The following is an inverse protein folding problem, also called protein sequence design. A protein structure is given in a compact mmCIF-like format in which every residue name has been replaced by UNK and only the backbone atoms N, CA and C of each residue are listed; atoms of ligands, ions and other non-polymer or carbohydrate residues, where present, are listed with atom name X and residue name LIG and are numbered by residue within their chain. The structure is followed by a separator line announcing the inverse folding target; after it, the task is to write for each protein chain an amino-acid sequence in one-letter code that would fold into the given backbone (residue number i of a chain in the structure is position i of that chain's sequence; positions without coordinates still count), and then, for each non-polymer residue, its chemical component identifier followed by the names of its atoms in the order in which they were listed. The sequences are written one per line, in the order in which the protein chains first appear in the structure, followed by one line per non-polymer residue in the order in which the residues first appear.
data_IF_095385469468
#
_entry.id   IF_095385469468
#
_cell.length_a   1.000
_cell.length_b   1.000
_cell.length_c   1.000
_cell.angle_alpha   90.00
_cell.angle_beta   90.00
_cell.angle_gamma   90.00
#
_symmetry.space_group_name_H-M   'P 1'
#
loop_
_entity.id
_entity.type
_entity.pdbx_description
1 polymer ?
#
# COMPACT_ATOMS: atom_id res chain seq x y z
N UNK A 1 -19.38 9.23 1.58
CA UNK A 1 -18.11 9.64 1.85
C UNK A 1 -17.93 10.86 0.89
N UNK A 2 -17.04 11.38 1.21
CA UNK A 2 -16.62 13.49 0.50
C UNK A 2 -15.22 13.24 0.64
N UNK A 3 -14.70 13.16 -0.31
CA UNK A 3 -12.92 13.69 -0.30
C UNK A 3 -12.38 14.66 0.22
N UNK A 4 -13.19 16.04 0.31
CA UNK A 4 -12.70 17.60 1.27
C UNK A 4 -13.73 17.16 2.15
N UNK A 5 -14.23 16.26 3.28
CA UNK A 5 -14.46 16.05 4.42
C UNK A 5 -13.34 16.63 5.32
N UNK A 6 -12.82 17.83 5.63
CA UNK A 6 -11.37 17.70 6.33
C UNK A 6 -11.56 19.01 7.35
N UNK A 7 -13.35 19.37 7.92
CA UNK A 7 -13.34 20.44 8.79
C UNK A 7 -14.94 20.25 9.42
N UNK A 8 -14.87 21.13 10.28
CA UNK A 8 -16.10 20.44 11.04
C UNK A 8 -17.42 21.06 10.60
N UNK A 9 -17.68 21.91 9.39
CA UNK A 9 -18.62 22.11 8.87
C UNK A 9 -19.62 20.37 8.05
N UNK A 10 -18.20 19.76 7.51
CA UNK A 10 -18.61 18.49 7.08
C UNK A 10 -19.09 17.68 7.55
N UNK A 11 -18.60 17.41 8.62
CA UNK A 11 -18.98 16.37 9.70
C UNK A 11 -20.64 16.08 9.92
N UNK A 12 -21.16 17.34 9.18
CA UNK A 12 -22.88 17.03 9.28
C UNK A 12 -23.49 16.42 8.40
N UNK A 13 -22.30 16.47 6.99
CA UNK A 13 -22.58 16.45 5.27
C UNK A 13 -22.16 14.88 5.22
N UNK A 14 -21.58 13.97 5.98
CA UNK A 14 -20.80 13.20 6.08
C UNK A 14 -20.45 12.23 7.18
N UNK A 15 -20.27 10.63 6.74
CA UNK A 15 -20.46 9.50 7.81
C UNK A 15 -18.49 9.27 7.73
N UNK A 16 -17.48 10.13 7.43
CA UNK A 16 -16.18 9.75 7.37
C UNK A 16 -15.81 11.12 7.21
N UNK A 17 -14.61 11.14 8.16
CA UNK A 17 -14.03 12.39 8.28
C UNK A 17 -12.44 11.73 7.63
N UNK A 18 -11.98 12.49 6.41
CA UNK A 18 -11.60 12.55 5.28
C UNK A 18 -10.13 13.07 4.70
N UNK A 19 -8.91 13.27 4.77
CA UNK A 19 -7.87 13.72 4.51
C UNK A 19 -6.79 13.42 3.32
N UNK A 20 -6.80 13.99 2.43
CA UNK A 20 -5.13 13.83 1.46
C UNK A 20 -4.28 14.34 2.42
N UNK A 21 -3.27 12.99 2.59
CA UNK A 21 -1.96 13.28 2.62
C UNK A 21 -1.49 13.82 3.88
N UNK A 22 -2.23 13.42 4.94
CA UNK A 22 -1.67 14.00 6.29
C UNK A 22 -0.80 13.33 6.58
N UNK A 23 0.45 14.69 7.62
CA UNK A 23 2.04 13.81 8.14
C UNK A 23 2.19 13.09 9.30
N UNK A 24 2.53 12.09 8.83
CA UNK A 24 2.81 11.38 10.09
C UNK A 24 4.28 12.22 11.12
N UNK A 25 4.94 12.66 10.77
CA UNK A 25 6.33 13.48 11.44
C UNK A 25 5.82 14.64 11.81
N UNK A 26 6.62 15.38 12.11
CA UNK A 26 7.16 16.54 13.23
C UNK A 26 5.43 17.12 13.85
N UNK A 27 5.92 18.29 14.21
CA UNK A 27 5.06 19.27 15.00
C UNK A 27 3.40 19.30 15.46
N UNK A 28 3.27 18.94 13.85
CA UNK A 28 1.69 19.14 13.49
C UNK A 28 1.54 17.40 12.81
N UNK A 29 1.40 16.69 13.75
CA UNK A 29 1.20 14.96 13.24
C UNK A 29 -0.53 14.93 12.79
N UNK A 30 -0.87 15.72 11.92
CA UNK A 30 -2.53 15.27 12.05
C UNK A 30 -3.24 14.55 11.90
N UNK A 31 -2.09 13.44 11.26
CA UNK A 31 -2.37 11.77 10.79
C UNK A 31 -2.74 11.62 12.72
N UNK A 32 -1.59 11.32 13.69
CA UNK A 32 -1.98 11.06 14.73
C UNK A 32 -3.06 11.59 15.70
N UNK A 33 -3.14 12.90 15.34
CA UNK A 33 -4.50 13.81 16.19
C UNK A 33 -5.53 13.47 15.79
N UNK A 34 -5.91 13.27 13.89
CA UNK A 34 -7.14 13.15 13.66
C UNK A 34 -7.64 11.65 13.65
N UNK A 35 -6.55 10.56 13.79
CA UNK A 35 -6.99 9.13 13.68
C UNK A 35 -7.12 8.89 15.00
N UNK A 36 -6.38 9.46 16.12
CA UNK A 36 -6.91 9.06 17.37
C UNK A 36 -8.03 10.12 18.43
N UNK A 37 -8.22 11.25 17.99
CA UNK A 37 -8.88 12.70 18.65
C UNK A 37 -9.47 13.42 18.00
N UNK A 38 -10.46 12.82 16.79
CA UNK A 38 -10.77 13.73 15.50
C UNK A 38 -12.03 14.09 16.83
N UNK A 39 -12.16 15.33 16.48
CA UNK A 39 -13.30 16.06 16.82
C UNK A 39 -14.89 15.85 16.65
N UNK A 40 -14.94 15.25 15.87
CA UNK A 40 -16.36 14.74 15.34
C UNK A 40 -16.65 13.50 15.57
N UNK A 41 -15.22 12.64 16.07
CA UNK A 41 -15.80 11.09 16.85
C UNK A 41 -15.81 10.38 15.59
N UNK A 42 -15.88 10.43 13.84
CA UNK A 42 -16.11 9.87 12.91
C UNK A 42 -14.60 8.99 12.59
N UNK A 43 -15.09 7.58 11.72
CA UNK A 43 -13.90 7.13 10.96
C UNK A 43 -13.41 8.18 10.50
N UNK A 44 -12.14 7.65 10.59
CA UNK A 44 -10.81 8.84 9.90
C UNK A 44 -10.35 7.45 8.55
N UNK A 45 -10.06 8.24 7.90
CA UNK A 45 -9.51 7.68 6.49
C UNK A 45 -8.65 8.97 5.16
N UNK A 46 -7.34 8.22 5.00
CA UNK A 46 -6.85 9.02 4.38
C UNK A 46 -7.05 8.64 2.83
N UNK A 47 -7.93 9.46 1.91
CA UNK A 47 -8.64 9.28 0.89
C UNK A 47 -7.55 9.36 0.00
N UNK A 48 -6.23 10.19 -0.08
CA UNK A 48 -5.19 9.69 -0.45
C UNK A 48 -4.00 9.65 0.47
N UNK A 49 -2.74 8.84 0.14
CA UNK A 49 -2.08 8.97 1.03
C UNK A 49 -0.74 8.15 0.28
N UNK A 50 0.59 8.70 0.45
CA UNK A 50 1.67 8.04 0.02
C UNK A 50 2.26 8.06 -1.65
N UNK A 51 2.22 9.16 -2.23
CA UNK A 51 1.76 9.19 -3.41
C UNK A 51 3.05 8.92 -3.94
N UNK A 52 2.75 7.70 -5.12
CA UNK A 52 3.50 6.47 -5.36
C UNK A 52 4.18 7.07 -6.83
N UNK A 53 4.47 8.25 -6.94
CA UNK A 53 5.38 8.73 -8.27
C UNK A 53 6.67 8.68 -8.36
N UNK A 54 7.61 8.08 -8.61
CA UNK A 54 9.19 8.24 -8.80
C UNK A 54 9.56 7.15 -8.16
N UNK A 55 10.47 7.25 -7.06
CA UNK A 55 10.89 6.52 -5.82
C UNK A 55 10.40 6.61 -4.25
N UNK A 56 9.27 7.04 -4.48
CA UNK A 56 7.90 7.00 -3.20
C UNK A 56 7.68 5.22 -3.24
N UNK A 57 6.69 5.51 -1.68
CA UNK A 57 6.32 4.86 -1.24
C UNK A 57 7.28 5.11 0.10
N UNK A 58 7.58 5.90 0.34
CA UNK A 58 8.59 5.68 1.59
C UNK A 58 7.56 5.96 2.72
N UNK A 59 8.02 5.54 3.48
CA UNK A 59 6.97 5.20 5.32
C UNK A 59 5.78 4.75 5.26
N UNK A 60 5.05 3.85 4.20
CA UNK A 60 4.15 3.03 3.97
C UNK A 60 4.06 2.13 5.40
N UNK A 61 4.23 1.59 5.87
CA UNK A 61 4.74 0.72 7.16
C UNK A 61 4.36 2.47 7.98
N UNK A 62 4.73 2.91 8.27
CA UNK A 62 4.47 3.94 9.42
C UNK A 62 3.10 4.66 9.24
N UNK A 63 2.69 5.10 8.38
CA UNK A 63 1.33 4.98 8.25
C UNK A 63 0.00 4.16 8.36
N UNK A 64 0.78 2.96 8.16
CA UNK A 64 -0.03 1.81 8.58
C UNK A 64 -0.32 1.36 9.91
N UNK A 65 1.02 1.61 10.66
CA UNK A 65 0.98 1.33 11.80
C UNK A 65 0.26 2.70 12.61
N UNK A 66 0.29 3.59 12.24
CA UNK A 66 -0.38 4.70 12.68
C UNK A 66 -2.01 4.85 12.78
N UNK A 67 -2.63 4.25 11.04
CA UNK A 67 -3.67 3.95 11.54
C UNK A 67 -4.29 2.98 12.16
N UNK A 68 -3.79 1.55 12.30
CA UNK A 68 -3.71 0.38 12.61
C UNK A 68 -4.13 0.37 14.07
N UNK A 69 -3.01 1.36 14.64
CA UNK A 69 -3.19 1.47 16.17
C UNK A 69 -3.62 2.60 16.71
N UNK A 70 -4.50 3.47 15.90
CA UNK A 70 -5.36 4.76 15.87
C UNK A 70 -6.88 3.76 16.69
N UNK A 71 -7.92 4.87 17.14
CA UNK A 71 -9.18 4.96 17.48
C UNK A 71 -9.85 5.08 16.55
N UNK A 72 -9.28 6.05 15.82
CA UNK A 72 -10.27 6.39 14.40
C UNK A 72 -10.19 5.84 13.20
N UNK A 73 -9.09 5.66 12.94
CA UNK A 73 -8.24 5.03 11.49
C UNK A 73 -9.33 4.04 10.91
N UNK A 74 -9.18 3.91 10.27
CA UNK A 74 -10.07 2.70 9.03
C UNK A 74 -9.17 2.31 7.97
N UNK A 75 -7.95 3.13 7.37
CA UNK A 75 -7.44 2.93 6.27
C UNK A 75 -7.47 4.38 5.47
N UNK A 76 -6.43 3.62 4.09
CA UNK A 76 -6.83 4.99 3.09
C UNK A 76 -6.44 4.18 1.76
N UNK A 77 -6.03 5.05 0.61
CA UNK A 77 -5.91 4.43 -0.69
C UNK A 77 -4.94 5.21 -0.86
N UNK A 78 -3.78 4.12 -1.19
CA UNK A 78 -2.35 4.77 -1.84
C UNK A 78 -2.86 5.48 -3.20
N UNK A 79 -1.95 7.07 -3.09
CA UNK A 79 -2.34 7.28 -4.19
C UNK A 79 -0.87 7.28 -5.35
N UNK A 80 -1.42 6.16 -6.72
CA UNK A 80 -2.58 5.78 -7.20
C UNK A 80 -2.01 4.14 -7.58
N UNK A 81 -2.89 3.65 -7.84
CA UNK A 81 -2.84 2.15 -7.99
C UNK A 81 -2.04 1.52 -9.41
N UNK A 82 -2.35 2.73 -10.67
CA UNK A 82 -1.86 2.63 -11.80
C UNK A 82 -1.04 3.46 -12.44
N UNK A 83 -0.05 3.58 -13.45
CA UNK A 83 0.36 4.93 -13.56
C UNK A 83 -0.80 4.86 -15.04
N UNK A 84 -1.23 6.42 -15.10
CA UNK A 84 -2.33 6.49 -16.26
C UNK A 84 -1.50 6.91 -17.72
N UNK A 85 -0.25 7.18 -17.47
CA UNK A 85 0.47 6.81 -19.08
C UNK A 85 0.02 6.17 -20.13
N UNK A 86 -0.28 7.04 -21.29
CA UNK A 86 -0.81 6.22 -22.07
C UNK A 86 0.18 5.18 -23.09
N UNK A 87 0.25 4.02 -23.81
CA UNK A 87 1.03 3.13 -24.28
C UNK A 87 0.32 3.65 -25.87
N UNK A 88 1.01 4.16 -26.90
CA UNK A 88 0.27 4.15 -27.97
C UNK A 88 0.81 3.05 -28.76
N UNK A 89 -0.89 2.42 -29.04
CA UNK A 89 -0.47 1.12 -29.90
C UNK A 89 0.09 1.47 -31.00
N UNK A 90 -0.26 2.57 -31.57
CA UNK A 90 0.70 2.57 -33.27
C UNK A 90 2.38 2.81 -32.88
N UNK A 91 2.67 3.24 -31.91
CA UNK A 91 3.94 3.29 -31.18
C UNK A 91 4.57 1.44 -30.86
N UNK A 92 3.86 0.96 -30.31
CA UNK A 92 4.04 -0.27 -30.15
C UNK A 92 4.03 -1.08 -31.43
N UNK A 93 3.07 -0.73 -32.18
CA UNK A 93 3.10 -1.69 -33.61
C UNK A 93 4.29 -1.58 -34.66
N UNK A 94 4.61 0.03 -34.39
CA UNK A 94 6.13 0.31 -35.00
C UNK A 94 6.92 -0.15 -34.60
N UNK A 95 7.17 -0.85 -33.48
CA UNK A 95 8.49 -0.96 -32.72
C UNK A 95 9.03 0.35 -32.05
N UNK A 96 8.35 1.29 -31.95
CA UNK A 96 8.95 2.57 -31.38
C UNK A 96 9.36 2.30 -29.88
N UNK A 97 10.65 1.86 -29.16
CA UNK A 97 11.15 1.85 -28.36
C UNK A 97 12.35 2.89 -27.86
N UNK A 98 11.92 3.29 -26.52
CA UNK A 98 12.99 3.86 -25.93
C UNK A 98 14.60 3.06 -26.01
N UNK A 99 15.62 4.06 -25.83
CA UNK A 99 16.57 3.88 -26.11
C UNK A 99 17.61 2.60 -25.44
N UNK A 100 16.55 2.16 -23.90
CA UNK A 100 16.67 0.93 -23.89
C UNK A 100 16.12 -0.21 -24.18
N UNK A 101 15.27 0.19 -24.96
CA UNK A 101 14.38 -1.41 -25.35
C UNK A 101 13.30 -1.33 -24.52
N UNK A 102 12.50 -0.72 -24.18
CA UNK A 102 11.28 -0.22 -23.52
C UNK A 102 10.23 0.24 -24.14
N UNK A 103 8.64 0.21 -24.46
CA UNK A 103 7.89 0.03 -25.35
C UNK A 103 7.67 2.22 -24.46
N UNK A 104 7.32 3.16 -24.94
CA UNK A 104 6.84 4.82 -25.25
C UNK A 104 5.87 4.69 -24.34
N UNK A 105 5.90 5.24 -23.20
CA UNK A 105 5.11 6.05 -22.62
C UNK A 105 4.62 6.92 -22.08
N UNK A 106 3.47 7.17 -23.20
CA UNK A 106 2.73 8.94 -23.32
C UNK A 106 2.68 9.75 -22.02
N UNK A 107 3.12 10.72 -21.63
CA UNK A 107 2.79 11.88 -20.86
C UNK A 107 1.88 13.20 -21.35
N UNK A 108 1.80 14.09 -20.40
CA UNK A 108 1.20 15.21 -20.69
C UNK A 108 2.16 16.43 -21.58
N UNK A 109 3.57 15.86 -21.21
CA UNK A 109 4.49 16.27 -22.28
C UNK A 109 4.22 16.30 -23.89
N UNK A 110 3.87 15.04 -23.93
CA UNK A 110 3.30 15.06 -25.33
C UNK A 110 1.99 15.01 -26.36
N UNK A 111 1.26 16.32 -25.06
CA UNK A 111 0.47 16.98 -25.81
C UNK A 111 0.35 18.28 -25.84
N UNK A 112 1.22 19.13 -25.99
CA UNK A 112 1.57 20.29 -25.74
C UNK A 112 0.69 21.18 -25.71
N UNK A 113 0.01 21.15 -26.55
CA UNK A 113 -1.29 22.23 -26.82
C UNK A 113 -2.48 22.11 -26.05
N UNK A 114 -2.30 21.02 -25.41
CA UNK A 114 -3.66 20.38 -24.00
C UNK A 114 -3.84 20.98 -23.32
N UNK A 115 -4.60 20.80 -21.86
CA UNK A 115 -4.56 21.32 -20.31
C UNK A 115 -3.59 19.77 -20.05
N UNK A 116 -2.24 20.03 -19.08
CA UNK A 116 -1.88 19.13 -18.73
C UNK A 116 -0.83 19.46 -17.56
N UNK A 117 -0.35 18.12 -16.63
CA UNK A 117 0.44 18.20 -15.53
C UNK A 117 1.71 17.61 -16.17
N UNK A 118 2.32 17.46 -17.51
CA UNK A 118 3.12 16.99 -17.22
C UNK A 118 3.39 15.30 -17.20
N UNK A 119 4.25 14.75 -16.34
CA UNK A 119 4.95 13.26 -16.07
C UNK A 119 3.75 12.82 -14.51
N UNK A 120 3.04 13.67 -14.18
CA UNK A 120 2.13 13.49 -13.11
C UNK A 120 0.51 12.40 -13.78
N UNK A 121 1.04 11.43 -14.13
CA UNK A 121 0.77 10.51 -15.14
C UNK A 121 1.21 9.00 -14.73
N UNK A 122 2.34 8.91 -14.06
CA UNK A 122 3.57 7.88 -13.57
C UNK A 122 3.71 8.11 -11.97
N UNK A 123 2.23 7.91 -11.79
CA UNK A 123 2.30 7.64 -9.56
C UNK A 123 1.23 6.78 -9.20
N UNK A 124 1.49 5.65 -10.18
CA UNK A 124 1.06 4.03 -9.83
C UNK A 124 2.14 3.51 -8.85
N UNK A 125 1.85 2.52 -7.73
CA UNK A 125 2.38 1.24 -7.55
C UNK A 125 3.07 0.70 -8.81
N UNK A 126 2.67 0.12 -9.45
CA UNK A 126 2.50 -0.52 -10.71
C UNK A 126 2.21 -0.11 -12.13
N UNK A 127 2.82 -0.71 -12.75
CA UNK A 127 3.41 0.39 -14.46
C UNK A 127 2.36 0.32 -14.68
N UNK A 128 1.74 1.35 -16.11
CA UNK A 128 0.60 1.54 -16.97
C UNK A 128 0.67 0.06 -17.44
N UNK A 129 1.06 -0.58 -18.30
CA UNK A 129 1.06 -1.57 -18.87
C UNK A 129 0.75 -2.47 -18.08
N UNK A 130 0.64 -2.44 -16.53
CA UNK A 130 0.28 -3.86 -15.79
C UNK A 130 1.72 -4.77 -14.79
N UNK A 131 3.01 -4.08 -15.17
CA UNK A 131 3.97 -4.95 -15.19
C UNK A 131 4.21 -4.47 -13.51
N UNK A 132 5.22 -5.45 -12.73
CA UNK A 132 5.61 -5.47 -11.59
C UNK A 132 6.46 -4.26 -11.08
N UNK A 133 6.30 -3.71 -10.32
CA UNK A 133 7.35 -2.72 -9.58
C UNK A 133 8.14 -2.60 -8.29
N UNK A 134 8.93 -2.10 -8.01
CA UNK A 134 9.48 -2.41 -6.53
C UNK A 134 8.81 -1.89 -5.47
N UNK A 135 7.82 -0.97 -5.94
CA UNK A 135 6.66 -0.70 -5.39
C UNK A 135 5.88 -1.24 -4.90
N UNK A 136 5.42 -2.13 -5.24
CA UNK A 136 4.63 -3.55 -5.28
C UNK A 136 4.97 -4.48 -4.43
N UNK A 137 6.15 -4.22 -4.31
CA UNK A 137 6.89 -5.54 -3.15
C UNK A 137 6.96 -4.73 -1.90
N UNK A 138 6.49 -3.59 -1.54
CA UNK A 138 6.56 -2.73 -0.55
C UNK A 138 5.12 -3.02 0.06
N UNK A 139 3.95 -2.61 -1.12
CA UNK A 139 2.80 -2.60 -0.65
C UNK A 139 2.45 -4.84 -0.36
N UNK A 140 3.28 -5.00 -0.47
CA UNK A 140 2.72 -6.27 -0.30
C UNK A 140 3.40 -6.89 0.71
N UNK A 141 4.19 -6.21 1.33
CA UNK A 141 4.94 -6.80 2.66
C UNK A 141 4.15 -6.39 3.85
N UNK A 142 3.89 -4.60 3.57
CA UNK A 142 2.98 -4.43 4.56
C UNK A 142 1.82 -4.27 4.87
N UNK A 143 0.95 -4.39 3.42
CA UNK A 143 -0.52 -5.24 3.71
C UNK A 143 -0.72 -6.77 4.23
N UNK A 144 0.10 -7.16 4.32
CA UNK A 144 -0.04 -8.74 4.38
C UNK A 144 -0.47 -8.93 5.95
N UNK A 145 -1.54 -10.05 5.94
CA UNK A 145 -2.23 -9.97 7.23
C UNK A 145 -1.64 -11.19 8.25
N UNK A 146 -0.60 -11.86 8.24
CA UNK A 146 0.31 -12.25 8.36
C UNK A 146 1.32 -11.99 9.01
N UNK A 147 1.67 -11.54 9.74
CA UNK A 147 3.06 -10.91 10.54
C UNK A 147 3.79 -11.83 11.10
N UNK A 148 5.19 -12.48 10.76
CA UNK A 148 5.65 -13.35 10.91
C UNK A 148 6.85 -12.27 12.07
N UNK A 149 7.17 -12.54 13.82
CA UNK A 149 7.48 -11.92 14.56
C UNK A 149 8.31 -12.39 14.99
N UNK A 150 8.92 -13.94 15.17
CA UNK A 150 10.23 -14.40 15.62
C UNK A 150 10.42 -15.62 14.86
N UNK A 151 11.72 -16.43 14.60
CA UNK A 151 12.19 -17.56 14.58
C UNK A 151 12.98 -17.80 15.26
N UNK A 152 12.63 -18.83 16.54
CA UNK A 152 13.96 -19.44 16.98
C UNK A 152 14.43 -20.74 16.76
N UNK A 153 15.71 -20.74 16.49
CA UNK A 153 16.71 -21.55 15.58
C UNK A 153 16.82 -22.87 16.69
N UNK A 154 16.59 -22.79 17.69
CA UNK A 154 16.98 -23.72 19.28
C UNK A 154 15.87 -24.29 19.04
N UNK A 155 14.64 -24.37 19.07
CA UNK A 155 13.47 -24.84 19.17
C UNK A 155 13.13 -25.02 18.34
N UNK A 156 12.68 -24.19 16.60
CA UNK A 156 12.40 -24.39 15.51
C UNK A 156 10.98 -23.99 15.31
N UNK A 157 10.93 -23.14 16.24
CA UNK A 157 9.61 -22.14 16.48
C UNK A 157 9.14 -20.98 15.71
N UNK A 158 8.44 -20.92 14.95
CA UNK A 158 7.84 -19.83 14.40
C UNK A 158 6.62 -19.04 15.13
N UNK A 159 6.76 -18.09 15.23
CA UNK A 159 5.61 -17.07 15.71
C UNK A 159 5.47 -16.01 14.98
N UNK A 160 3.82 -16.31 14.98
CA UNK A 160 2.99 -15.44 13.73
C UNK A 160 1.96 -15.02 14.54
N UNK A 161 2.05 -13.60 14.00
CA UNK A 161 0.54 -12.56 14.69
C UNK A 161 -0.40 -13.27 13.33
N UNK A 162 -1.74 -13.12 13.40
CA UNK A 162 -2.76 -12.83 12.89
C UNK A 162 -3.27 -11.33 13.12
N UNK A 163 -3.09 -10.76 11.64
CA UNK A 163 -4.24 -9.39 12.00
C UNK A 163 -4.99 -9.07 11.08
N UNK A 164 -5.89 -10.59 10.57
CA UNK A 164 -7.04 -10.14 9.96
C UNK A 164 -8.08 -10.12 11.16
N UNK A 165 -9.31 -8.82 11.16
CA UNK A 165 -10.43 -8.54 12.06
C UNK A 165 -11.18 -9.92 12.15
N UNK A 166 -11.25 -10.53 11.16
CA UNK A 166 -12.15 -11.77 11.06
C UNK A 166 -12.16 -13.08 10.99
N UNK A 167 -10.95 -13.64 9.94
CA UNK A 167 -10.50 -14.64 9.48
C UNK A 167 -9.44 -15.41 10.03
N UNK A 168 -9.95 -16.56 10.80
CA UNK A 168 -8.94 -17.55 11.60
C UNK A 168 -8.20 -17.86 10.82
N UNK A 169 -7.00 -18.13 10.95
CA UNK A 169 -5.78 -18.94 10.21
C UNK A 169 -5.95 -20.63 10.24
N UNK A 170 -6.68 -21.20 10.82
CA UNK A 170 -6.76 -22.39 10.40
C UNK A 170 -6.88 -22.82 9.59
N UNK A 171 -6.05 -24.33 8.85
CA UNK A 171 -5.80 -24.77 7.51
C UNK A 171 -5.26 -24.19 6.44
N UNK A 172 -4.60 -22.70 7.06
CA UNK A 172 -4.30 -21.97 6.05
C UNK A 172 -2.62 -22.95 5.75
N UNK A 173 -1.89 -23.08 4.39
CA UNK A 173 -0.70 -23.55 4.52
C UNK A 173 0.32 -22.59 4.31
N UNK A 174 1.25 -22.77 5.86
CA UNK A 174 2.25 -21.81 5.58
C UNK A 174 3.56 -22.69 4.55
N UNK A 175 4.24 -22.06 3.75
CA UNK A 175 4.95 -22.65 2.71
C UNK A 175 6.60 -21.99 3.31
N UNK A 176 7.31 -23.29 3.50
CA UNK A 176 9.08 -22.54 4.44
C UNK A 176 9.62 -23.15 3.15
N UNK A 177 10.78 -22.26 2.75
CA UNK A 177 11.67 -22.14 1.65
C UNK A 177 12.64 -22.11 2.10
N UNK A 178 13.85 -23.25 2.42
CA UNK A 178 15.22 -22.83 2.39
C UNK A 178 16.30 -22.48 1.38
N UNK A 179 16.98 -21.19 1.14
CA UNK A 179 17.59 -21.24 -0.04
C UNK A 179 18.89 -20.73 0.51
N UNK A 180 20.14 -21.26 -0.42
CA UNK A 180 21.26 -21.27 -0.22
C UNK A 180 22.20 -20.34 -1.57
N UNK A 181 22.40 -19.37 -0.67
CA UNK A 181 23.54 -18.37 -2.30
C UNK A 181 22.01 -17.87 -2.96
N UNK A 182 20.56 -17.79 -2.94
CA UNK A 182 19.62 -16.96 -3.41
C UNK A 182 18.79 -18.62 -3.99
N UNK A 183 19.48 -19.98 -4.21
CA UNK A 183 19.00 -21.19 -4.94
C UNK A 183 17.82 -22.09 -3.92
N UNK A 184 16.61 -22.37 -4.15
CA UNK A 184 15.68 -23.16 -3.20
C UNK A 184 16.36 -24.64 -3.00
N UNK A 185 16.72 -25.08 -1.78
CA UNK A 185 17.09 -26.30 -1.61
C UNK A 185 16.16 -27.33 -0.87
N UNK A 186 15.14 -26.82 -0.31
CA UNK A 186 14.13 -27.35 0.42
C UNK A 186 13.19 -26.70 0.76
N UNK A 187 12.00 -27.42 0.46
CA UNK A 187 10.35 -26.31 0.86
C UNK A 187 9.30 -27.61 1.69
N UNK A 188 8.88 -26.89 2.86
CA UNK A 188 7.74 -27.96 3.93
C UNK A 188 6.88 -26.76 3.63
N UNK A 189 5.57 -27.51 3.54
CA UNK A 189 4.35 -27.13 3.57
C UNK A 189 3.38 -27.85 4.94
N UNK A 190 3.12 -26.84 5.60
CA UNK A 190 2.75 -26.63 7.34
C UNK A 190 1.81 -26.47 7.28
N UNK A 191 0.31 -26.90 7.66
CA UNK A 191 -1.18 -26.66 7.69
C UNK A 191 -0.84 -26.15 9.38
N UNK A 192 -1.62 -24.77 9.47
CA UNK A 192 -1.46 -23.62 10.34
C UNK A 192 -2.89 -24.24 11.75
N UNK A 193 -2.61 -24.33 12.36
CA UNK A 193 -3.76 -24.34 13.82
C UNK A 193 -4.51 -23.16 13.81
N UNK A 194 -6.00 -23.26 14.41
CA UNK A 194 -6.06 -22.36 14.93
C UNK A 194 -5.42 -21.15 15.29
N UNK A 195 -5.23 -20.16 14.69
CA UNK A 195 -4.87 -18.93 15.22
C UNK A 195 -5.84 -18.05 15.52
N UNK A 196 -6.99 -17.67 15.87
CA UNK A 196 -8.10 -16.50 16.17
C UNK A 196 -7.34 -15.06 15.82
N UNK A 197 -8.22 -14.23 14.88
CA UNK A 197 -7.99 -12.53 14.68
C UNK A 197 -7.68 -12.76 16.17
N UNK A 198 -6.33 -11.31 15.97
CA UNK A 198 -5.30 -10.78 17.05
C UNK A 198 -4.32 -11.76 17.71
N UNK A 199 -4.51 -12.63 17.39
CA UNK A 199 -3.64 -13.59 18.44
C UNK A 199 -2.84 -13.67 17.58
N UNK A 200 -1.57 -14.06 18.68
CA UNK A 200 -0.27 -14.47 18.35
C UNK A 200 -0.22 -16.08 18.13
N UNK A 201 1.04 -16.82 17.62
CA UNK A 201 1.10 -18.18 18.20
C UNK A 201 2.20 -18.54 17.76
#
# INVERSE_FOLDING_TARGET
HYEGATNAGDAQRTELWSQMYPSIEGSDKPLYSEANNNWAALPYFMCEFDHAMGNSLGSLKDYMEAIESSKYGIGGCIWDWVDQSIISYDDQKNGKLTENGFPKYRTGYDWPNAPHQGNFVNNGVICANRTWSAKLDEVKNVYQYVKFQKYDAATKQLTLKNVYDFTNLQGYILRASLLVDGTQVASYDVTLPSVAPDATK
#
